data_IF_983165238423
#
_entry.id   IF_983165238423
#
_cell.length_a   1.000
_cell.length_b   1.000
_cell.length_c   1.000
_cell.angle_alpha   90.00
_cell.angle_beta   90.00
_cell.angle_gamma   90.00
#
_symmetry.space_group_name_H-M   'P 1'
#
loop_
_entity.id
_entity.type
_entity.pdbx_description
1 polymer ?
#
# COMPACT_ATOMS: atom_id res chain seq x y z
N UNK A 1 -1.32 9.59 -18.22
CA UNK A 1 -2.06 9.26 -16.90
C UNK A 1 -0.71 9.63 -15.78
N UNK A 2 -1.39 10.60 -15.37
CA UNK A 2 -0.08 11.17 -13.96
C UNK A 2 -0.27 9.99 -12.89
N UNK A 3 0.91 10.04 -12.31
CA UNK A 3 1.13 9.65 -10.72
C UNK A 3 0.75 10.37 -9.61
N UNK A 4 0.60 9.59 -8.63
CA UNK A 4 -0.17 10.70 -7.80
C UNK A 4 1.25 11.42 -7.07
N UNK A 5 1.49 13.03 -6.52
CA UNK A 5 2.28 13.30 -5.70
C UNK A 5 2.73 12.55 -4.52
N UNK A 6 3.97 13.03 -3.63
CA UNK A 6 4.00 12.91 -2.54
C UNK A 6 2.99 13.92 -1.86
N UNK A 7 2.15 14.82 -1.63
CA UNK A 7 1.24 15.66 -1.29
C UNK A 7 0.33 14.99 -1.37
N UNK A 8 -0.37 14.52 -2.67
CA UNK A 8 -1.31 13.66 -3.01
C UNK A 8 -1.49 12.61 -2.23
N UNK A 9 -0.31 11.70 -1.56
CA UNK A 9 -0.93 10.41 -1.43
C UNK A 9 -0.87 10.64 0.10
N UNK A 10 -0.34 11.78 0.85
CA UNK A 10 -1.28 12.29 1.95
C UNK A 10 -2.30 12.86 2.28
N UNK A 11 -2.91 13.76 0.95
CA UNK A 11 -4.42 13.62 0.97
C UNK A 11 -5.12 12.66 1.29
N UNK A 12 -4.67 11.61 0.40
CA UNK A 12 -5.48 9.95 -0.10
C UNK A 12 -5.64 9.59 0.92
N UNK A 13 -4.04 9.35 2.44
CA UNK A 13 -4.12 9.03 3.54
C UNK A 13 -5.64 9.76 4.36
N UNK A 14 -5.48 10.72 4.30
CA UNK A 14 -5.91 11.76 5.23
C UNK A 14 -7.85 11.34 5.33
N UNK A 15 -7.99 11.27 3.53
CA UNK A 15 -9.28 11.10 3.00
C UNK A 15 -10.25 9.48 2.93
N UNK A 16 -8.85 8.26 3.63
CA UNK A 16 -9.05 7.17 3.84
C UNK A 16 -9.47 7.05 5.21
N UNK A 17 -8.07 7.68 6.18
CA UNK A 17 -8.55 7.62 7.33
C UNK A 17 -10.04 8.23 8.07
N UNK A 18 -10.60 9.23 7.69
CA UNK A 18 -11.88 9.41 7.51
C UNK A 18 -12.77 8.22 7.22
N UNK A 19 -12.73 7.86 5.87
CA UNK A 19 -13.67 7.19 5.48
C UNK A 19 -13.51 5.79 6.81
N UNK A 20 -12.16 5.09 6.67
CA UNK A 20 -12.38 4.47 7.74
C UNK A 20 -13.35 4.44 9.30
N UNK A 21 -12.98 5.41 9.63
CA UNK A 21 -13.11 6.08 10.78
C UNK A 21 -14.82 6.00 10.64
N UNK A 22 -15.34 6.36 9.77
CA UNK A 22 -16.96 6.43 9.84
C UNK A 22 -17.84 4.66 9.13
N UNK A 23 -16.61 4.32 8.81
CA UNK A 23 -17.29 2.64 8.81
C UNK A 23 -17.40 1.69 9.57
N UNK A 24 -16.13 2.28 10.81
CA UNK A 24 -15.90 1.27 11.96
C UNK A 24 -16.05 1.73 12.71
N UNK A 25 -16.39 3.22 12.90
CA UNK A 25 -16.70 3.75 14.51
C UNK A 25 -15.38 3.96 15.55
N UNK A 26 -14.13 3.55 14.66
CA UNK A 26 -13.17 3.94 15.96
C UNK A 26 -12.23 4.64 15.26
N UNK A 27 -11.13 5.33 16.19
CA UNK A 27 -10.38 5.96 16.34
C UNK A 27 -8.99 5.60 15.01
N UNK A 28 -8.28 6.28 14.20
CA UNK A 28 -7.14 6.31 13.70
C UNK A 28 -6.12 7.59 13.59
N UNK A 29 -4.90 6.96 13.27
CA UNK A 29 -3.81 7.83 13.71
C UNK A 29 -3.13 7.60 11.85
N UNK A 30 -2.17 8.74 11.70
CA UNK A 30 -1.17 8.17 10.49
C UNK A 30 0.25 8.62 11.13
N UNK A 31 0.80 7.50 10.98
CA UNK A 31 2.03 7.32 11.20
C UNK A 31 2.91 7.30 9.73
N UNK A 32 3.86 7.90 9.34
CA UNK A 32 4.78 8.11 8.12
C UNK A 32 6.11 6.95 9.06
N UNK A 33 6.38 6.20 8.17
CA UNK A 33 7.43 5.31 8.66
C UNK A 33 8.06 4.51 7.33
N UNK A 34 9.51 3.49 7.32
CA UNK A 34 9.86 2.74 6.71
C UNK A 34 9.28 1.55 6.82
N UNK A 35 8.09 0.64 5.98
CA UNK A 35 8.07 -0.49 6.23
C UNK A 35 8.94 -1.50 5.63
N UNK A 36 9.30 -2.65 5.86
CA UNK A 36 9.89 -4.04 5.40
C UNK A 36 8.96 -4.82 4.08
N UNK A 37 9.88 -4.39 3.04
CA UNK A 37 8.79 -4.87 1.88
C UNK A 37 8.29 -6.58 1.50
N UNK A 38 8.93 -7.04 2.76
CA UNK A 38 9.18 -8.42 2.89
C UNK A 38 8.17 -8.79 3.87
N UNK A 39 7.18 -7.63 4.80
CA UNK A 39 6.56 -8.09 5.51
C UNK A 39 4.82 -7.21 4.80
N UNK A 40 5.46 -7.11 3.58
CA UNK A 40 3.82 -6.10 3.07
C UNK A 40 3.10 -6.78 2.01
N UNK A 41 2.29 -6.73 2.56
CA UNK A 41 0.79 -7.92 2.27
C UNK A 41 -0.02 -7.11 1.37
N UNK A 42 -0.49 -7.40 -0.27
CA UNK A 42 -0.65 -7.04 -1.37
C UNK A 42 -2.56 -7.11 -1.09
N UNK A 43 -3.24 -6.25 -1.25
CA UNK A 43 -4.67 -6.55 -1.25
C UNK A 43 -5.24 -6.52 -2.86
N UNK A 44 -5.11 -6.21 -3.76
CA UNK A 44 -5.14 -6.43 -4.57
C UNK A 44 -4.22 -7.22 -5.32
N UNK A 45 -5.18 -8.27 -6.14
CA UNK A 45 -4.51 -9.55 -7.22
C UNK A 45 -3.96 -9.06 -8.36
N UNK A 46 -4.26 -8.14 -8.81
CA UNK A 46 -3.73 -7.45 -10.12
C UNK A 46 -3.38 -6.27 -10.67
N UNK A 47 -2.17 -6.29 -10.92
CA UNK A 47 -1.33 -4.74 -11.46
C UNK A 47 -1.37 -5.08 -13.01
N UNK A 48 -1.81 -3.87 -13.72
CA UNK A 48 -1.31 -3.21 -14.96
C UNK A 48 -0.10 -3.64 -15.17
N UNK A 49 0.63 -3.98 -16.26
CA UNK A 49 1.88 -3.94 -16.83
C UNK A 49 2.11 -2.22 -17.35
N UNK A 50 1.67 -2.01 -18.11
CA UNK A 50 1.51 -0.35 -18.32
C UNK A 50 1.77 0.35 -17.26
N UNK A 51 1.02 0.63 -16.61
CA UNK A 51 1.14 0.84 -15.56
C UNK A 51 2.53 0.71 -14.59
N UNK A 52 2.67 -0.44 -14.44
CA UNK A 52 3.97 -0.44 -13.70
C UNK A 52 5.38 -0.01 -14.21
N UNK A 53 5.36 -0.37 -15.63
CA UNK A 53 6.78 0.42 -16.41
C UNK A 53 6.81 1.81 -16.05
N UNK A 54 5.51 2.51 -16.09
CA UNK A 54 5.30 3.69 -16.26
C UNK A 54 6.23 4.20 -14.68
N UNK A 55 5.90 3.47 -13.51
CA UNK A 55 6.09 3.59 -12.17
C UNK A 55 7.67 3.35 -12.00
N UNK A 56 8.06 1.89 -12.91
CA UNK A 56 9.24 2.10 -12.54
C UNK A 56 10.30 2.66 -13.26
N UNK A 57 10.20 3.64 -14.16
CA UNK A 57 10.47 4.43 -14.86
C UNK A 57 10.70 5.42 -14.08
N UNK A 58 9.65 6.24 -13.41
CA UNK A 58 9.63 7.70 -12.76
C UNK A 58 10.21 7.49 -11.59
N UNK A 59 10.25 6.18 -10.56
CA UNK A 59 11.60 5.73 -9.48
C UNK A 59 12.83 6.05 -9.99
N UNK A 60 13.07 5.55 -11.14
CA UNK A 60 14.72 6.31 -11.46
C UNK A 60 14.63 7.87 -11.58
N UNK A 61 13.30 8.42 -11.80
CA UNK A 61 13.96 10.05 -11.57
C UNK A 61 13.65 10.59 -10.50
N UNK A 62 13.70 9.94 -9.62
CA UNK A 62 13.14 10.59 -8.22
C UNK A 62 12.02 10.26 -7.61
N UNK A 63 10.80 9.73 -8.38
CA UNK A 63 9.22 9.49 -7.98
C UNK A 63 9.40 8.81 -6.52
N UNK A 64 8.91 9.23 -5.39
CA UNK A 64 8.79 9.25 -4.00
C UNK A 64 6.98 9.20 -3.38
N UNK A 65 6.38 8.88 -3.70
CA UNK A 65 5.41 9.23 -3.13
C UNK A 65 5.31 8.12 -2.14
N UNK A 66 4.57 7.72 -0.95
CA UNK A 66 4.60 7.21 -0.15
C UNK A 66 3.63 6.15 -0.41
N UNK A 67 3.65 4.53 -0.15
CA UNK A 67 2.30 3.67 0.10
C UNK A 67 1.66 3.77 1.25
N UNK A 68 0.13 3.55 1.12
CA UNK A 68 -0.65 3.35 2.19
C UNK A 68 -1.14 2.27 2.73
N UNK A 69 -0.91 1.87 4.36
CA UNK A 69 -0.74 0.97 4.52
C UNK A 69 -1.50 0.39 6.10
N UNK A 70 -1.95 -0.50 6.34
CA UNK A 70 -2.78 -0.70 8.07
C UNK A 70 -1.90 -1.72 8.33
N UNK A 71 -1.44 -1.62 9.21
CA UNK A 71 -0.61 -2.96 10.34
C UNK A 71 -1.21 -3.81 10.88
N UNK A 72 -1.39 -4.69 11.11
CA UNK A 72 -1.85 -5.45 11.59
C UNK A 72 -1.19 -6.96 11.68
N UNK A 73 -1.18 -7.58 13.20
CA UNK A 73 -0.03 -8.43 13.67
C UNK A 73 1.34 -7.73 13.24
N UNK A 74 1.80 -8.80 12.93
CA UNK A 74 3.62 -8.34 12.13
C UNK A 74 3.80 -8.41 10.49
N UNK A 75 2.61 -8.07 10.16
CA UNK A 75 2.31 -7.79 8.55
C UNK A 75 2.02 -6.17 8.44
N UNK A 76 2.17 -5.50 6.74
CA UNK A 76 1.74 -4.20 6.81
C UNK A 76 0.74 -4.63 5.52
N UNK A 77 -0.38 -4.15 5.44
CA UNK A 77 -1.43 -4.32 4.53
C UNK A 77 -1.55 -3.00 3.42
N UNK A 78 -0.61 -3.04 2.49
CA UNK A 78 -1.39 -2.10 1.67
C UNK A 78 -2.38 -2.23 0.90
N UNK A 79 -2.61 -0.71 1.05
CA UNK A 79 -3.87 0.10 0.71
C UNK A 79 -3.92 0.99 -0.46
N UNK A 80 -2.95 1.54 -0.55
CA UNK A 80 -2.84 2.05 -1.74
C UNK A 80 -1.17 1.91 -2.46
N UNK A 81 -0.94 2.08 -3.88
CA UNK A 81 0.40 2.20 -3.93
C UNK A 81 1.02 0.75 -4.18
N UNK A 82 0.07 -0.11 -4.26
CA UNK A 82 0.76 -1.36 -4.98
C UNK A 82 1.65 -1.75 -6.05
N UNK A 83 1.79 -0.64 -6.84
CA UNK A 83 2.47 -0.71 -7.95
C UNK A 83 3.50 -0.03 -7.53
N UNK A 84 3.98 0.63 -6.80
CA UNK A 84 4.79 1.63 -6.03
C UNK A 84 6.06 0.58 -5.09
N UNK A 85 5.15 -0.12 -4.43
CA UNK A 85 5.43 -1.82 -3.49
C UNK A 85 6.55 -2.48 -4.30
N UNK A 86 5.60 -2.88 -5.40
CA UNK A 86 5.76 -3.82 -6.13
C UNK A 86 7.19 -3.47 -6.92
N UNK A 87 7.42 -2.27 -7.46
CA UNK A 87 8.03 -2.03 -8.12
C UNK A 87 9.44 -1.38 -7.70
N UNK A 88 9.31 -1.24 -6.42
CA UNK A 88 10.62 -1.41 -5.27
C UNK A 88 11.36 -2.73 -5.15
N UNK A 89 10.14 -3.54 -4.94
CA UNK A 89 10.54 -5.01 -4.62
C UNK A 89 11.48 -5.46 -5.61
N UNK A 90 10.90 -5.64 -7.15
CA UNK A 90 11.53 -5.74 -8.03
C UNK A 90 12.90 -5.14 -8.78
N UNK A 91 13.08 -3.81 -8.12
CA UNK A 91 14.29 -2.74 -8.27
C UNK A 91 15.17 -3.25 -6.95
N UNK A 92 15.04 -4.44 -6.20
CA UNK A 92 15.88 -4.87 -4.75
C UNK A 92 15.50 -3.93 -3.64
N UNK A 93 14.43 -3.18 -3.60
CA UNK A 93 14.55 -2.28 -2.03
C UNK A 93 14.25 -2.96 -1.17
N UNK A 94 15.00 -3.46 0.03
CA UNK A 94 14.28 -3.87 1.50
C UNK A 94 13.26 -3.04 1.94
N UNK A 95 12.81 -1.91 1.93
CA UNK A 95 12.00 -1.37 2.67
C UNK A 95 10.94 -0.03 1.67
N UNK A 96 9.95 0.16 2.02
CA UNK A 96 9.18 1.19 1.46
C UNK A 96 8.90 2.49 2.37
N UNK A 97 9.03 3.63 1.80
CA UNK A 97 8.46 4.52 2.95
C UNK A 97 6.80 4.66 2.88
N UNK A 98 5.85 4.27 4.10
CA UNK A 98 4.26 4.05 4.06
C UNK A 98 3.75 5.49 4.88
N UNK A 99 2.67 5.39 4.79
CA UNK A 99 1.74 6.31 5.80
C UNK A 99 1.18 4.84 6.36
N UNK A 100 1.17 4.96 7.55
CA UNK A 100 0.29 3.98 8.47
C UNK A 100 -0.57 4.67 8.75
N UNK A 101 -2.18 4.01 8.67
CA UNK A 101 -3.25 3.99 9.38
C UNK A 101 -3.39 2.87 10.43
N UNK A 102 -2.90 3.54 11.36
CA UNK A 102 -2.98 2.88 12.98
C UNK A 102 -4.30 2.76 13.63
N UNK A 103 -5.25 1.76 13.87
CA UNK A 103 -6.18 1.80 14.35
C UNK A 103 -5.74 2.24 15.93
N UNK A 104 -6.69 2.98 16.96
CA UNK A 104 -6.61 3.50 18.63
C UNK A 104 -7.59 2.21 19.38
N UNK A 105 -7.82 1.59 18.97
CA UNK A 105 -8.37 0.35 19.65
C UNK A 105 -8.10 -1.20 18.75
N UNK A 106 -9.11 -2.29 19.19
CA UNK A 106 -8.82 -3.62 18.85
C UNK A 106 -9.70 -3.59 17.49
N UNK A 107 -9.21 -3.99 16.08
CA UNK A 107 -9.33 -3.84 14.93
C UNK A 107 -8.90 -4.97 14.15
N UNK A 108 -10.19 -5.50 13.62
CA UNK A 108 -9.51 -6.46 12.45
C UNK A 108 -10.08 -6.13 10.95
N UNK A 109 -8.76 -5.15 10.23
CA UNK A 109 -9.30 -4.70 9.37
C UNK A 109 -9.75 -6.08 8.09
N UNK A 110 -11.31 -5.47 7.37
CA UNK A 110 -11.62 -6.23 7.14
C UNK A 110 -11.21 -6.72 5.69
N UNK A 111 -10.10 -5.80 5.16
CA UNK A 111 -9.02 -5.73 4.18
C UNK A 111 -8.03 -7.32 4.31
N UNK A 112 -7.29 -7.47 5.59
CA UNK A 112 -7.24 -8.67 5.86
C UNK A 112 -7.47 -10.19 5.21
N UNK A 113 -9.11 -9.79 5.75
CA UNK A 113 -9.65 -11.51 5.06
C UNK A 113 -9.87 -11.20 3.46
N UNK A 114 -9.83 -9.98 2.89
CA UNK A 114 -9.75 -10.08 1.61
C UNK A 114 -8.59 -10.75 0.69
N UNK A 115 -7.21 -10.02 1.69
CA UNK A 115 -6.54 -10.54 1.27
C UNK A 115 -5.66 -12.15 1.30
N UNK A 116 -6.29 -12.90 2.62
CA UNK A 116 -6.34 -13.88 3.03
C UNK A 116 -7.67 -15.04 1.97
N UNK A 117 -8.83 -14.53 1.56
CA UNK A 117 -9.16 -15.15 0.54
C UNK A 117 -8.71 -14.99 -0.94
N UNK A 118 -7.70 -14.22 -0.86
CA UNK A 118 -7.01 -14.44 -2.66
C UNK A 118 -5.87 -14.91 -2.77
N UNK A 119 -5.68 -15.43 -1.49
CA UNK A 119 -4.53 -16.06 -0.97
C UNK A 119 -3.32 -14.99 -1.10
N UNK A 120 -3.33 -13.91 -1.02
CA UNK A 120 -2.42 -12.84 -0.70
C UNK A 120 -1.41 -12.71 0.41
N UNK A 121 -0.14 -13.43 0.30
CA UNK A 121 0.60 -13.41 1.74
C UNK A 121 1.97 -12.24 1.53
N UNK A 122 2.41 -11.67 0.25
CA UNK A 122 3.19 -11.01 -0.43
C UNK A 122 3.45 -10.16 -1.71
N UNK A 123 4.17 -9.41 -1.83
CA UNK A 123 4.01 -8.83 -3.10
C UNK A 123 3.94 -9.67 -4.40
N UNK A 124 4.94 -10.58 -4.45
CA UNK A 124 5.28 -11.88 -5.37
C UNK A 124 3.92 -12.24 -5.65
N UNK A 125 2.90 -12.42 -5.01
CA UNK A 125 1.79 -12.84 -5.32
C UNK A 125 0.46 -11.94 -5.93
N UNK A 126 1.25 -11.37 -6.52
CA UNK A 126 0.22 -10.11 -7.68
C UNK A 126 0.83 -10.96 -9.07
N UNK A 127 -0.51 -10.85 -9.73
CA UNK A 127 -0.22 -11.12 -10.85
C UNK A 127 -0.08 -9.85 -11.75
N UNK A 128 0.81 -10.10 -12.72
CA UNK A 128 0.94 -8.85 -13.81
C UNK A 128 -0.16 -9.35 -14.90
N UNK A 129 -0.95 -7.82 -15.38
CA UNK A 129 -1.90 -8.70 -16.28
C UNK A 129 -1.66 -7.22 -17.54
N UNK A 130 -1.87 -7.82 -18.93
CA UNK A 130 -1.51 -6.81 -20.11
C UNK A 130 -2.63 -6.51 -20.50
N UNK A 131 -3.35 -5.52 -20.70
CA UNK A 131 -4.46 -5.00 -20.96
C UNK A 131 -4.22 -4.43 -21.93
#
# INVERSE_FOLDING_TARGET
>A
MSLISREGAFKRAERIKREYEAIYGIGFELERTFIPLEDAVPTQKELSESKLLVVLEEIKHGYDAPTIAIPYRDKYYIIDGHHRAFALKKLGFERVEAILLKPLGEFLPGIVKTAEKEGLKKLEDIKIVRN
#
